data_IF_174468503555
#
_entry.id   IF_174468503555
#
_cell.length_a   1.000
_cell.length_b   1.000
_cell.length_c   1.000
_cell.angle_alpha   90.00
_cell.angle_beta   90.00
_cell.angle_gamma   90.00
#
_symmetry.space_group_name_H-M   'P 1'
#
loop_
_entity.id
_entity.type
_entity.pdbx_description
1 polymer ?
#
# COMPACT_ATOMS: atom_id res chain seq x y z
N UNK A 1 -41.70 12.25 52.04
CA UNK A 1 -40.89 11.49 51.28
C UNK A 1 -41.11 12.18 49.88
N UNK A 2 -39.96 13.01 49.27
CA UNK A 2 -40.26 12.99 48.51
C UNK A 2 -39.01 12.00 47.10
N UNK A 3 -39.21 11.50 46.37
CA UNK A 3 -38.37 10.75 45.28
C UNK A 3 -37.65 12.33 44.46
N UNK A 4 -36.61 12.03 44.30
CA UNK A 4 -35.89 12.79 43.55
C UNK A 4 -35.39 12.06 42.63
N UNK A 5 -36.00 12.30 41.11
CA UNK A 5 -36.20 11.19 39.75
C UNK A 5 -34.90 12.01 39.16
N UNK A 6 -33.74 11.56 39.32
CA UNK A 6 -32.48 12.37 38.53
C UNK A 6 -32.25 11.07 37.23
N UNK A 7 -32.52 12.58 36.01
CA UNK A 7 -32.67 11.94 34.57
C UNK A 7 -31.04 12.54 33.83
N UNK A 8 -30.82 10.78 33.66
CA UNK A 8 -29.60 10.76 33.53
C UNK A 8 -28.99 11.07 31.75
N UNK A 9 -29.10 12.50 31.39
CA UNK A 9 -28.62 12.66 29.78
C UNK A 9 -27.43 11.59 29.32
N UNK A 10 -28.04 10.40 28.90
CA UNK A 10 -27.03 9.78 27.92
C UNK A 10 -26.49 10.72 26.41
N UNK A 11 -25.41 11.50 26.95
CA UNK A 11 -24.48 12.21 25.80
C UNK A 11 -24.33 10.74 24.88
N UNK A 12 -25.03 10.81 23.97
CA UNK A 12 -24.22 10.01 23.15
C UNK A 12 -23.11 10.80 22.14
N UNK A 13 -22.13 10.21 21.53
CA UNK A 13 -20.95 10.64 21.35
C UNK A 13 -21.85 10.79 19.15
N UNK A 14 -21.37 12.24 19.10
CA UNK A 14 -21.97 12.33 17.76
C UNK A 14 -21.02 11.97 16.85
N UNK A 15 -21.86 11.04 16.39
CA UNK A 15 -21.02 10.29 15.16
C UNK A 15 -20.43 11.79 14.72
N UNK A 16 -18.77 11.97 13.82
CA UNK A 16 -18.91 13.32 13.42
C UNK A 16 -19.01 12.77 11.74
N UNK A 17 -19.98 13.20 11.31
CA UNK A 17 -20.59 12.78 9.74
C UNK A 17 -19.60 13.39 9.21
N UNK A 18 -19.09 12.94 8.14
CA UNK A 18 -18.32 13.39 6.69
C UNK A 18 -18.99 14.47 6.19
N UNK A 19 -18.16 15.95 6.32
CA UNK A 19 -18.50 16.53 5.95
C UNK A 19 -19.01 17.08 3.97
N UNK A 20 -20.56 17.33 4.02
CA UNK A 20 -20.47 17.24 2.37
C UNK A 20 -19.45 18.50 1.94
N UNK A 21 -18.97 18.10 0.45
CA UNK A 21 -17.95 19.35 0.09
C UNK A 21 -17.91 18.90 -1.63
N UNK A 22 -17.46 20.42 -1.91
CA UNK A 22 -17.13 19.94 -3.79
C UNK A 22 -16.26 20.54 -3.66
N UNK A 23 -15.36 20.09 -4.52
CA UNK A 23 -13.86 20.72 -5.23
C UNK A 23 -14.11 20.78 -6.49
N UNK A 24 -14.34 22.63 -6.70
CA UNK A 24 -14.44 23.05 -8.16
C UNK A 24 -12.78 23.27 -8.72
N UNK A 25 -13.19 23.64 -10.03
CA UNK A 25 -12.04 24.11 -10.43
C UNK A 25 -10.72 23.29 -10.79
N UNK A 26 -11.40 22.20 -11.07
CA UNK A 26 -10.08 21.13 -10.86
C UNK A 26 -9.74 20.35 -11.99
N UNK A 27 -8.36 20.21 -12.24
CA UNK A 27 -7.93 19.19 -13.36
C UNK A 27 -8.27 17.93 -12.69
N UNK A 28 -9.05 17.41 -13.11
CA UNK A 28 -9.42 15.60 -11.87
C UNK A 28 -8.75 14.75 -13.02
N UNK A 29 -7.82 13.76 -12.70
CA UNK A 29 -6.94 12.64 -13.22
C UNK A 29 -8.05 11.07 -11.99
N UNK A 30 -9.24 10.64 -12.54
CA UNK A 30 -10.55 10.38 -12.34
C UNK A 30 -9.62 8.68 -12.13
N UNK A 31 -8.48 8.11 -13.18
CA UNK A 31 -8.30 6.67 -13.06
C UNK A 31 -8.99 5.88 -13.57
N UNK A 32 -10.10 6.36 -14.42
CA UNK A 32 -10.93 5.63 -14.73
C UNK A 32 -10.92 5.37 -16.89
N UNK A 33 -10.82 4.09 -16.69
CA UNK A 33 -10.66 3.83 -17.92
C UNK A 33 -9.33 3.53 -18.33
N UNK A 34 -8.81 3.31 -19.86
CA UNK A 34 -7.39 2.67 -20.33
C UNK A 34 -6.65 3.53 -21.31
N UNK A 35 -5.65 3.97 -20.96
CA UNK A 35 -4.84 4.66 -22.36
C UNK A 35 -4.12 5.90 -21.94
N UNK A 36 -3.58 6.44 -22.63
CA UNK A 36 -3.13 8.35 -22.34
C UNK A 36 -3.51 8.97 -22.49
N UNK A 37 -4.15 9.95 -21.51
CA UNK A 37 -5.20 10.81 -20.44
C UNK A 37 -6.90 10.03 -20.50
N UNK A 38 -6.76 8.59 -20.39
CA UNK A 38 -8.32 8.49 -19.94
C UNK A 38 -8.17 8.54 -18.39
N UNK A 39 -9.25 9.11 -18.79
CA UNK A 39 -9.93 9.53 -17.09
C UNK A 39 -9.76 11.36 -16.40
N UNK A 40 -8.53 11.59 -17.31
CA UNK A 40 -8.55 13.46 -16.95
C UNK A 40 -10.09 14.35 -17.35
N UNK A 41 -10.49 15.24 -16.97
CA UNK A 41 -11.68 15.88 -16.48
C UNK A 41 -11.29 17.23 -16.36
N UNK A 42 -10.93 18.10 -17.15
CA UNK A 42 -10.61 19.75 -17.14
C UNK A 42 -11.49 20.47 -16.30
N UNK A 43 -11.41 21.40 -15.28
CA UNK A 43 -12.32 22.32 -15.23
C UNK A 43 -13.37 21.60 -14.08
N UNK A 44 -12.96 20.59 -13.38
CA UNK A 44 -13.95 19.75 -12.82
C UNK A 44 -14.39 19.78 -11.49
N UNK A 45 -15.59 19.80 -11.25
CA UNK A 45 -16.56 19.53 -10.26
C UNK A 45 -16.47 18.25 -9.66
N UNK A 46 -16.12 18.07 -7.92
CA UNK A 46 -16.15 17.04 -7.60
C UNK A 46 -16.75 16.92 -6.64
N UNK A 47 -18.18 15.97 -6.50
CA UNK A 47 -19.08 16.40 -5.10
C UNK A 47 -18.59 14.94 -4.75
N UNK A 48 -18.23 15.42 -3.24
CA UNK A 48 -18.78 14.43 -2.20
C UNK A 48 -19.73 13.96 -1.19
N UNK A 49 -20.68 13.19 -0.85
CA UNK A 49 -21.76 13.39 0.19
C UNK A 49 -21.23 12.01 0.83
N UNK A 50 -21.42 12.57 2.49
CA UNK A 50 -21.27 11.52 3.35
C UNK A 50 -20.02 10.37 2.96
N UNK A 51 -18.96 11.31 2.81
CA UNK A 51 -16.99 10.11 2.65
C UNK A 51 -16.93 9.69 1.01
N UNK A 52 -18.03 9.76 0.51
CA UNK A 52 -18.08 8.83 -0.69
C UNK A 52 -18.37 9.93 -1.97
N UNK A 53 -17.74 9.72 -3.22
CA UNK A 53 -18.23 10.59 -4.44
C UNK A 53 -19.25 10.20 -5.00
N UNK A 54 -19.93 11.58 -5.46
CA UNK A 54 -21.31 11.57 -6.01
C UNK A 54 -21.06 11.67 -7.21
N UNK A 55 -20.69 12.44 -7.86
CA UNK A 55 -20.19 12.52 -9.17
C UNK A 55 -18.43 13.86 -9.65
N UNK A 56 -18.41 13.36 -10.79
CA UNK A 56 -17.20 13.87 -10.83
C UNK A 56 -17.44 14.88 -12.39
N UNK A 57 -17.52 16.04 -12.78
CA UNK A 57 -18.35 16.67 -13.68
C UNK A 57 -17.42 17.78 -14.42
N UNK A 58 -17.14 17.79 -15.59
CA UNK A 58 -16.52 19.13 -16.25
C UNK A 58 -17.91 20.45 -15.81
N UNK A 59 -17.36 21.78 -14.88
CA UNK A 59 -17.93 22.59 -14.93
C UNK A 59 -19.37 22.25 -13.92
N UNK A 60 -19.20 21.29 -13.34
CA UNK A 60 -20.78 20.71 -12.62
C UNK A 60 -21.16 21.40 -11.45
N UNK A 61 -22.91 21.63 -11.51
CA UNK A 61 -23.19 22.46 -10.62
C UNK A 61 -22.47 22.17 -8.78
N UNK A 62 -22.36 22.99 -8.28
CA UNK A 62 -22.38 22.27 -6.29
C UNK A 62 -23.73 22.41 -5.78
N UNK A 63 -24.01 21.41 -5.45
CA UNK A 63 -25.45 21.30 -4.53
C UNK A 63 -25.33 22.45 -3.40
N UNK A 64 -26.52 23.06 -3.23
CA UNK A 64 -26.86 23.85 -1.95
C UNK A 64 -26.51 23.59 -0.44
N UNK A 65 -25.60 23.75 -0.03
CA UNK A 65 -25.41 23.94 1.56
C UNK A 65 -24.36 23.16 1.79
N UNK A 66 -23.51 22.74 0.64
CA UNK A 66 -21.87 21.87 0.39
C UNK A 66 -20.88 23.13 1.16
N UNK A 67 -19.76 22.29 1.57
CA UNK A 67 -18.39 23.07 1.33
C UNK A 67 -17.54 23.17 0.33
N UNK A 68 -17.75 24.54 -0.37
CA UNK A 68 -16.88 24.39 -1.40
C UNK A 68 -15.55 25.02 -1.51
N UNK A 69 -14.62 23.88 -1.70
CA UNK A 69 -12.87 24.38 -1.83
C UNK A 69 -12.44 24.29 -3.48
N UNK A 70 -12.53 25.72 -3.70
CA UNK A 70 -11.62 25.84 -5.60
C UNK A 70 -10.12 25.43 -5.19
N UNK A 71 -10.18 24.35 -6.14
CA UNK A 71 -8.89 24.22 -6.37
C UNK A 71 -7.82 24.91 -7.15
N UNK A 72 -8.72 25.97 -7.94
CA UNK A 72 -8.02 26.72 -8.54
C UNK A 72 -6.61 26.40 -9.78
N UNK A 73 -7.67 25.62 -10.02
CA UNK A 73 -6.60 24.50 -11.66
C UNK A 73 -5.69 23.59 -11.25
N UNK A 74 -5.74 23.35 -9.82
CA UNK A 74 -4.76 22.16 -9.12
C UNK A 74 -5.22 20.39 -9.82
N UNK A 75 -4.17 19.85 -10.15
CA UNK A 75 -4.07 18.57 -9.99
C UNK A 75 -5.00 18.22 -8.68
N UNK A 76 -6.00 16.99 -9.62
CA UNK A 76 -6.70 16.39 -8.17
C UNK A 76 -6.50 15.13 -8.74
N UNK A 77 -6.22 13.66 -7.56
CA UNK A 77 -5.85 12.79 -8.03
C UNK A 77 -6.89 11.90 -7.16
N UNK A 78 -6.77 10.35 -6.83
CA UNK A 78 -7.47 9.36 -5.92
C UNK A 78 -6.26 9.95 -5.03
N UNK A 79 -6.59 9.27 -3.80
CA UNK A 79 -5.68 9.26 -3.19
C UNK A 79 -4.61 8.02 -3.56
N UNK A 80 -3.30 8.53 -3.13
CA UNK A 80 -2.52 7.51 -3.30
C UNK A 80 -2.15 6.27 -1.99
N UNK A 81 -1.99 4.80 -2.62
CA UNK A 81 -1.86 3.59 -2.46
C UNK A 81 -0.52 2.66 -2.23
N UNK A 82 0.51 3.25 -1.50
CA UNK A 82 1.65 2.30 -1.42
C UNK A 82 1.26 0.41 -1.34
N UNK A 83 1.95 -0.29 -2.53
CA UNK A 83 1.42 -1.58 -2.30
C UNK A 83 2.18 -2.29 -1.51
N UNK A 84 2.98 -1.75 -0.79
CA UNK A 84 3.98 -2.60 0.38
C UNK A 84 5.04 -1.64 0.93
N UNK A 85 4.03 -1.86 2.63
CA UNK A 85 5.11 -0.87 3.20
C UNK A 85 5.21 -1.27 4.56
N UNK A 86 5.39 -1.27 6.20
CA UNK A 86 6.01 -1.51 7.21
C UNK A 86 5.05 -0.40 8.43
N UNK A 87 4.36 0.06 7.81
CA UNK A 87 3.96 1.70 8.11
C UNK A 87 2.86 0.82 9.74
N UNK A 88 2.95 1.23 10.39
CA UNK A 88 2.10 0.59 11.84
C UNK A 88 2.70 -0.56 12.49
N UNK A 89 3.61 -1.16 12.02
CA UNK A 89 4.49 -2.16 12.41
C UNK A 89 5.93 -1.55 12.55
N UNK A 90 6.20 -0.96 12.17
CA UNK A 90 7.76 -0.27 12.75
C UNK A 90 8.03 1.66 12.91
N UNK A 91 8.38 1.79 13.91
CA UNK A 91 8.45 3.43 14.50
C UNK A 91 9.82 3.68 13.92
N UNK A 92 10.96 3.30 14.48
CA UNK A 92 12.40 3.14 14.10
C UNK A 92 13.10 1.80 13.92
N UNK A 93 13.89 1.45 12.90
CA UNK A 93 14.43 0.55 12.69
C UNK A 93 15.61 -0.29 13.78
N UNK A 94 15.86 1.32 14.44
CA UNK A 94 17.43 1.07 15.40
C UNK A 94 16.55 0.57 16.47
N UNK A 95 15.33 0.49 17.26
CA UNK A 95 15.03 -0.27 18.19
C UNK A 95 13.99 -1.24 18.20
N UNK A 96 14.25 -2.49 18.36
CA UNK A 96 13.87 -3.55 18.42
C UNK A 96 12.36 -3.73 18.82
N UNK A 97 12.15 -3.25 20.52
CA UNK A 97 11.03 -3.06 20.65
C UNK A 97 10.12 -2.21 19.51
N UNK A 98 10.33 -1.48 19.01
CA UNK A 98 9.35 -1.08 18.20
C UNK A 98 9.29 -1.51 16.48
N UNK A 99 9.73 -3.02 16.45
CA UNK A 99 9.42 -3.62 15.16
C UNK A 99 8.83 -4.61 15.51
N UNK A 100 7.33 -4.82 15.14
CA UNK A 100 6.51 -5.84 14.88
C UNK A 100 6.43 -6.68 13.53
N UNK A 101 7.54 -6.06 13.06
CA UNK A 101 7.24 -6.64 11.50
C UNK A 101 7.55 -8.21 10.82
N UNK A 102 8.13 -8.92 12.18
CA UNK A 102 8.57 -10.18 11.81
C UNK A 102 8.68 -11.28 12.88
N UNK A 103 8.66 -12.56 13.72
CA UNK A 103 8.74 -13.65 14.25
C UNK A 103 10.06 -14.17 13.93
N UNK A 104 11.22 -14.83 15.03
CA UNK A 104 11.67 -15.64 14.85
C UNK A 104 10.81 -16.93 15.65
N UNK A 105 9.88 -17.21 15.65
CA UNK A 105 9.19 -17.99 16.22
C UNK A 105 8.74 -19.39 15.15
N UNK A 106 9.47 -20.22 15.30
CA UNK A 106 9.05 -21.30 13.86
C UNK A 106 7.60 -22.08 14.19
N UNK A 107 7.21 -21.87 15.34
CA UNK A 107 5.72 -22.35 15.02
C UNK A 107 4.80 -21.43 14.40
N UNK A 108 5.08 -20.02 13.88
CA UNK A 108 4.41 -19.29 13.39
C UNK A 108 4.87 -19.14 11.70
N UNK A 109 4.96 -19.64 10.80
CA UNK A 109 5.21 -19.70 9.41
C UNK A 109 4.13 -18.96 8.70
N UNK A 110 3.01 -19.44 7.81
CA UNK A 110 2.43 -19.33 7.03
C UNK A 110 1.44 -18.23 7.56
N UNK A 111 1.06 -18.72 9.06
CA UNK A 111 0.38 -18.09 9.72
C UNK A 111 0.05 -16.80 10.75
N UNK A 112 1.96 -16.25 10.67
CA UNK A 112 2.12 -15.17 11.39
C UNK A 112 1.17 -14.19 10.96
N UNK A 113 0.84 -12.98 11.76
CA UNK A 113 -0.50 -12.02 10.93
C UNK A 113 -0.26 -11.04 11.68
N UNK A 114 0.01 -10.07 10.68
CA UNK A 114 0.94 -8.61 11.27
C UNK A 114 -0.29 -7.94 12.36
N UNK A 115 -1.82 -8.01 11.77
CA UNK A 115 -2.99 -7.19 11.88
C UNK A 115 -3.00 -7.44 13.13
N UNK A 116 -2.56 -8.03 14.41
CA UNK A 116 -2.54 -7.72 16.01
C UNK A 116 -1.83 -6.79 16.39
N UNK A 117 -0.18 -6.56 15.60
CA UNK A 117 0.72 -5.79 15.92
C UNK A 117 0.57 -4.26 15.30
N UNK A 118 -0.62 -3.92 14.71
CA UNK A 118 -0.94 -2.26 14.00
C UNK A 118 -0.94 -1.48 15.37
N UNK A 119 -0.07 -0.83 14.68
CA UNK A 119 -0.14 0.54 16.13
C UNK A 119 -0.80 1.80 14.53
N UNK A 120 -2.55 2.20 15.71
CA UNK A 120 -3.07 3.31 14.77
C UNK A 120 -1.94 4.79 14.93
N UNK A 121 -1.37 4.85 16.07
CA UNK A 121 -1.00 5.93 17.00
C UNK A 121 0.61 6.03 16.64
N UNK A 122 0.71 5.11 15.22
CA UNK A 122 2.15 5.40 15.00
C UNK A 122 2.87 6.91 14.67
N UNK A 123 4.00 7.62 14.66
CA UNK A 123 3.96 8.58 14.28
C UNK A 123 4.46 8.97 12.73
N UNK A 124 4.71 7.97 12.29
CA UNK A 124 4.40 7.70 10.75
C UNK A 124 3.51 7.65 9.85
N UNK A 125 2.53 7.39 10.55
CA UNK A 125 1.18 7.67 9.65
C UNK A 125 0.84 8.84 9.20
N UNK A 126 1.28 9.97 10.24
CA UNK A 126 0.90 11.15 9.74
C UNK A 126 1.61 11.87 8.17
N UNK A 127 3.10 11.58 8.83
CA UNK A 127 4.01 11.64 7.42
C UNK A 127 3.56 11.25 6.04
N UNK A 128 3.14 9.54 5.96
CA UNK A 128 2.79 9.34 4.81
C UNK A 128 1.73 9.74 4.22
N UNK A 129 0.58 10.26 5.27
CA UNK A 129 -0.75 10.96 5.11
C UNK A 129 -0.05 12.33 4.47
N UNK A 130 0.21 12.83 4.88
CA UNK A 130 1.37 14.21 4.53
C UNK A 130 1.65 14.32 2.79
N UNK A 131 2.14 13.01 2.59
CA UNK A 131 2.58 12.67 1.14
C UNK A 131 1.63 12.70 0.47
N UNK A 132 0.42 12.16 0.72
CA UNK A 132 -0.61 11.83 -0.10
C UNK A 132 -0.98 10.33 -0.20
N UNK A 133 -0.73 9.67 0.91
CA UNK A 133 -0.95 8.13 1.04
C UNK A 133 -2.30 8.17 1.59
N UNK A 134 -3.52 7.42 1.46
CA UNK A 134 -4.55 7.30 2.23
C UNK A 134 -4.92 6.23 2.32
N UNK A 135 -4.29 4.99 1.79
CA UNK A 135 -4.24 3.17 1.81
C UNK A 135 -2.88 2.84 1.93
N UNK A 136 -2.36 2.02 2.67
CA UNK A 136 -0.88 1.08 2.47
C UNK A 136 -1.66 -0.29 2.78
N UNK A 137 -0.62 -1.16 2.19
CA UNK A 137 -0.63 -2.66 2.38
C UNK A 137 0.65 -2.86 3.55
N UNK A 138 0.32 -2.87 4.62
CA UNK A 138 1.49 -2.95 5.85
C UNK A 138 2.12 -4.75 5.44
N UNK A 139 2.87 -5.27 5.22
CA UNK A 139 3.55 -6.49 5.31
C UNK A 139 4.58 -6.87 5.99
N UNK A 140 4.47 -8.25 6.45
CA UNK A 140 5.57 -8.98 7.19
C UNK A 140 7.04 -9.19 6.68
N UNK A 141 7.92 -8.97 7.69
CA UNK A 141 9.49 -9.62 6.75
C UNK A 141 9.53 -10.89 7.19
N UNK A 142 10.36 -11.07 6.80
CA UNK A 142 11.15 -12.28 6.41
C UNK A 142 11.71 -13.03 8.02
N UNK A 143 11.62 -14.08 8.25
CA UNK A 143 11.53 -14.46 9.65
C UNK A 143 11.90 -15.66 9.79
N UNK A 144 12.32 -16.75 10.70
CA UNK A 144 12.73 -18.25 10.57
C UNK A 144 12.16 -19.23 10.01
N UNK A 145 11.51 -19.11 9.50
CA UNK A 145 10.20 -20.06 8.81
C UNK A 145 9.99 -20.06 6.79
N UNK A 146 11.11 -20.39 6.49
CA UNK A 146 11.44 -19.67 4.93
C UNK A 146 10.40 -21.29 4.05
N UNK A 147 9.55 -20.57 3.28
CA UNK A 147 9.67 -19.63 2.68
C UNK A 147 9.00 -18.26 3.32
N UNK A 148 8.27 -19.01 4.03
CA UNK A 148 6.49 -17.93 4.53
C UNK A 148 7.69 -16.90 5.38
N UNK A 149 6.72 -15.55 5.05
CA UNK A 149 6.44 -14.30 5.78
C UNK A 149 5.35 -13.91 6.50
N UNK A 150 4.23 -14.41 6.42
CA UNK A 150 3.15 -14.58 6.94
C UNK A 150 1.66 -13.74 6.29
N UNK A 151 1.26 -12.89 7.09
CA UNK A 151 -0.26 -12.40 6.70
C UNK A 151 -0.01 -11.23 6.64
N UNK A 152 -0.24 -10.26 5.35
CA UNK A 152 -0.54 -8.94 5.44
C UNK A 152 -1.62 -8.24 5.57
N UNK A 153 -2.22 -6.94 5.84
CA UNK A 153 -3.14 -6.41 6.13
C UNK A 153 -3.39 -5.11 5.26
N UNK A 154 -4.08 -4.45 4.46
CA UNK A 154 -4.34 -3.11 3.75
C UNK A 154 -4.77 -2.82 5.39
N UNK A 155 -4.20 -0.61 5.14
CA UNK A 155 -4.48 -0.27 6.32
C UNK A 155 -4.96 1.05 5.70
N UNK A 156 -5.73 1.68 6.52
CA UNK A 156 -6.37 2.91 6.14
C UNK A 156 -6.29 4.14 6.66
N UNK A 157 -5.58 5.08 6.36
CA UNK A 157 -4.82 6.31 6.98
C UNK A 157 -5.15 7.16 7.60
N UNK A 158 -6.53 7.04 8.02
CA UNK A 158 -7.39 7.88 9.23
C UNK A 158 -6.84 8.37 10.18
N UNK A 159 -7.31 9.75 10.54
CA UNK A 159 -6.80 10.54 11.81
C UNK A 159 -6.72 9.62 13.22
N UNK A 160 -8.05 9.04 13.42
CA UNK A 160 -8.74 8.82 14.60
C UNK A 160 -9.52 7.24 14.18
N UNK A 161 -9.46 6.13 15.16
CA UNK A 161 -9.67 5.31 15.12
C UNK A 161 -9.07 4.23 14.65
N UNK A 162 -9.25 2.88 13.99
CA UNK A 162 -8.55 2.03 13.71
C UNK A 162 -8.66 1.80 12.51
N UNK A 163 -7.04 1.82 12.29
CA UNK A 163 -6.44 2.01 11.28
C UNK A 163 -6.78 0.03 10.15
N UNK A 164 -7.01 -0.97 10.75
CA UNK A 164 -6.88 -1.59 10.25
C UNK A 164 -8.56 -1.92 9.21
N UNK A 165 -8.02 -1.56 7.71
CA UNK A 165 -9.19 -1.97 6.39
C UNK A 165 -9.54 -3.51 6.49
N UNK A 166 -8.54 -4.49 5.91
CA UNK A 166 -8.75 -5.63 5.59
C UNK A 166 -7.20 -5.94 6.44
N UNK A 167 -8.23 -7.37 7.14
CA UNK A 167 -7.27 -8.49 7.45
C UNK A 167 -6.47 -9.40 6.46
N UNK A 168 -5.44 -10.28 6.43
CA UNK A 168 -5.07 -11.42 5.48
C UNK A 168 -5.64 -10.71 4.20
N UNK A 169 -4.77 -9.77 4.10
CA UNK A 169 -5.31 -9.24 2.94
C UNK A 169 -4.33 -9.38 1.64
N UNK A 170 -3.20 -10.43 2.00
CA UNK A 170 -2.60 -11.52 1.00
C UNK A 170 -1.81 -12.05 2.24
N UNK A 171 -1.11 -13.56 1.20
CA UNK A 171 -0.37 -14.36 2.13
C UNK A 171 1.34 -13.88 1.01
N UNK A 172 2.29 -13.65 2.04
CA UNK A 172 3.48 -13.18 1.49
C UNK A 172 4.38 -14.52 1.80
N UNK A 173 5.17 -14.98 0.78
CA UNK A 173 6.56 -15.76 1.16
C UNK A 173 7.32 -15.14 -0.34
N UNK A 174 8.74 -15.21 0.51
CA UNK A 174 10.17 -14.82 -0.16
C UNK A 174 11.05 -15.89 -0.48
N UNK A 175 11.18 -16.07 -2.17
CA UNK A 175 12.08 -16.99 -2.60
C UNK A 175 13.37 -16.16 -3.58
N UNK A 176 14.43 -16.50 -3.19
CA UNK A 176 15.55 -15.50 -3.43
C UNK A 176 16.82 -15.87 -2.22
N UNK A 177 17.87 -14.74 -2.51
CA UNK A 177 19.05 -14.69 -1.46
C UNK A 177 18.98 -14.96 -0.04
N UNK A 178 17.77 -14.21 0.13
CA UNK A 178 17.76 -13.29 1.37
C UNK A 178 17.18 -14.05 2.17
N UNK A 179 16.79 -15.37 1.69
CA UNK A 179 16.10 -16.50 2.63
C UNK A 179 16.42 -18.15 2.60
N UNK A 180 17.86 -18.02 1.46
CA UNK A 180 18.63 -18.94 1.27
C UNK A 180 18.69 -19.63 2.17
N UNK A 181 19.52 -19.34 3.65
CA UNK A 181 20.25 -20.05 4.75
C UNK A 181 19.01 -21.02 5.35
N UNK A 182 17.61 -19.79 5.57
CA UNK A 182 16.39 -20.58 6.35
C UNK A 182 15.80 -21.55 5.19
N UNK A 183 16.24 -22.15 4.18
CA UNK A 183 15.53 -23.25 3.18
C UNK A 183 16.85 -24.17 3.75
N UNK A 184 17.56 -24.23 3.78
CA UNK A 184 18.79 -24.96 3.73
C UNK A 184 20.04 -24.57 2.57
N UNK A 185 20.07 -23.66 1.98
CA UNK A 185 21.09 -23.28 1.28
C UNK A 185 20.60 -23.66 -0.24
N UNK A 186 19.42 -24.11 -0.74
CA UNK A 186 19.13 -24.04 -2.03
C UNK A 186 17.77 -23.35 -2.71
N UNK A 187 17.50 -22.71 -3.59
CA UNK A 187 16.14 -21.94 -3.89
C UNK A 187 15.22 -23.20 -4.94
N UNK A 188 15.91 -24.08 -4.71
CA UNK A 188 15.21 -25.63 -4.94
C UNK A 188 14.28 -25.98 -3.89
N UNK A 189 15.03 -26.11 -2.70
CA UNK A 189 14.59 -26.38 -1.45
C UNK A 189 13.60 -25.20 -0.76
N UNK A 190 13.68 -23.82 -1.41
CA UNK A 190 12.36 -23.04 -1.19
C UNK A 190 11.64 -23.42 -1.97
N UNK A 191 11.55 -23.83 -3.43
CA UNK A 191 10.43 -23.95 -3.81
C UNK A 191 9.43 -25.51 -3.75
N UNK A 192 10.18 -26.29 -3.03
CA UNK A 192 10.07 -27.72 -2.89
C UNK A 192 9.47 -27.06 -1.33
N UNK A 193 9.80 -26.69 -0.28
CA UNK A 193 8.93 -26.13 0.69
C UNK A 193 8.05 -25.66 0.54
N UNK A 194 8.10 -24.74 -0.61
CA UNK A 194 6.44 -23.66 -0.85
C UNK A 194 5.39 -24.93 -0.97
N UNK A 195 5.89 -25.97 -1.99
CA UNK A 195 4.64 -26.85 -2.51
C UNK A 195 4.59 -28.02 -1.83
N UNK A 196 5.25 -28.24 -0.84
CA UNK A 196 4.80 -29.39 -0.11
C UNK A 196 4.08 -28.56 1.09
N UNK A 197 4.33 -27.35 1.64
CA UNK A 197 3.24 -26.70 2.23
C UNK A 197 1.91 -26.60 2.08
N UNK A 198 1.62 -25.87 0.90
CA UNK A 198 0.51 -26.00 0.01
C UNK A 198 -0.18 -27.58 -0.63
N UNK A 199 0.49 -28.38 -0.74
CA UNK A 199 -0.11 -29.89 -1.17
C UNK A 199 -0.63 -30.40 0.27
N UNK A 200 0.30 -30.58 1.92
CA UNK A 200 -0.18 -30.51 2.70
C UNK A 200 -1.42 -29.74 3.46
N UNK A 201 -1.85 -28.14 3.19
CA UNK A 201 -2.34 -27.34 3.87
C UNK A 201 -3.70 -28.10 2.79
N UNK A 202 -3.80 -28.66 1.77
CA UNK A 202 -4.81 -29.16 1.01
C UNK A 202 -5.13 -30.26 1.46
N UNK A 203 -4.42 -31.06 1.99
CA UNK A 203 -4.49 -32.40 2.47
C UNK A 203 -5.37 -32.50 3.93
N UNK A 204 -5.42 -31.40 4.69
CA UNK A 204 -5.21 -31.12 6.10
C UNK A 204 -6.34 -31.77 6.75
N UNK A 205 -6.45 -32.59 7.39
CA UNK A 205 -7.48 -33.03 8.05
C UNK A 205 -7.79 -32.43 10.01
N UNK A 206 -8.44 -31.06 9.82
CA UNK A 206 -8.84 -31.29 11.52
C UNK A 206 -9.19 -32.15 12.46
N UNK A 207 -8.43 -32.56 13.78
CA UNK A 207 -8.71 -33.63 14.57
C UNK A 207 -7.76 -34.79 13.85
N UNK A 208 -6.96 -35.03 12.81
CA UNK A 208 -6.28 -35.76 12.59
C UNK A 208 -4.90 -35.81 13.53
N UNK A 209 -4.30 -37.01 14.22
CA UNK A 209 -3.03 -36.68 14.74
C UNK A 209 -2.05 -36.62 13.64
N UNK A 210 -0.63 -36.23 14.01
CA UNK A 210 0.51 -36.72 13.11
C UNK A 210 0.56 -36.12 11.25
N UNK A 211 -0.12 -34.99 11.20
CA UNK A 211 0.17 -34.20 10.27
C UNK A 211 1.23 -33.57 10.01
N UNK A 212 1.95 -33.53 8.62
CA UNK A 212 3.17 -32.84 8.83
C UNK A 212 3.40 -31.33 8.70
N UNK A 213 1.97 -30.76 8.60
CA UNK A 213 2.04 -29.34 8.87
C UNK A 213 1.24 -28.20 9.86
N UNK A 214 1.17 -27.86 10.75
CA UNK A 214 0.66 -27.07 12.03
C UNK A 214 -0.46 -26.88 11.66
N UNK A 215 -1.29 -26.83 12.45
CA UNK A 215 -3.30 -26.43 12.76
C UNK A 215 -3.12 -24.95 11.93
N UNK A 216 -2.45 -23.98 12.25
CA UNK A 216 -2.27 -22.66 12.23
C UNK A 216 -1.95 -22.25 10.85
N UNK A 217 -0.58 -22.87 10.19
CA UNK A 217 -0.11 -23.20 8.97
C UNK A 217 -0.89 -23.50 7.86
N UNK A 218 -1.83 -24.27 7.88
CA UNK A 218 -2.84 -25.39 7.32
C UNK A 218 -3.95 -24.42 7.11
N UNK A 219 -4.40 -24.14 7.76
CA UNK A 219 -5.72 -23.06 7.61
C UNK A 219 -5.74 -21.89 6.99
N UNK A 220 -4.46 -21.20 7.84
CA UNK A 220 -3.73 -20.37 6.99
C UNK A 220 -3.50 -20.41 5.27
N UNK A 221 -2.91 -21.26 4.80
CA UNK A 221 -2.66 -21.71 3.44
C UNK A 221 -3.92 -22.08 2.82
N UNK A 222 -4.93 -23.06 3.26
CA UNK A 222 -6.45 -23.12 3.04
C UNK A 222 -6.94 -21.77 2.33
N UNK A 223 -6.79 -20.65 2.91
CA UNK A 223 -6.75 -19.38 2.79
C UNK A 223 -6.77 -19.35 1.47
N UNK A 224 -5.25 -19.04 1.08
CA UNK A 224 -4.56 -19.17 -0.47
C UNK A 224 -4.97 -19.97 -1.52
N UNK A 225 -5.25 -21.71 -1.62
CA UNK A 225 -5.69 -22.37 -2.40
C UNK A 225 -7.60 -22.09 -2.41
N UNK A 226 -8.29 -21.34 -1.35
CA UNK A 226 -9.56 -20.62 -1.69
C UNK A 226 -9.91 -19.24 -2.47
N UNK A 227 -8.44 -18.75 -3.23
CA UNK A 227 -8.64 -17.59 -3.87
C UNK A 227 -8.21 -16.31 -2.86
N UNK A 228 -7.77 -16.48 -1.56
CA UNK A 228 -6.55 -15.24 -1.10
C UNK A 228 -5.34 -15.05 -1.79
N UNK A 229 -4.92 -13.89 -2.37
CA UNK A 229 -3.73 -13.26 -2.73
C UNK A 229 -2.43 -14.00 -1.94
N UNK A 230 -1.53 -14.91 -3.01
CA UNK A 230 -0.43 -14.88 -2.90
C UNK A 230 0.83 -14.17 -3.61
N UNK A 231 1.07 -13.52 -2.20
CA UNK A 231 2.43 -12.48 -2.96
C UNK A 231 3.93 -13.24 -2.80
N UNK A 232 4.28 -13.18 -4.08
CA UNK A 232 5.77 -13.97 -4.21
C UNK A 232 6.80 -13.17 -4.29
N UNK A 233 7.76 -12.42 -3.19
CA UNK A 233 9.05 -11.66 -3.21
C UNK A 233 10.02 -12.45 -4.07
N UNK A 234 10.35 -12.19 -5.01
CA UNK A 234 11.55 -12.49 -5.68
C UNK A 234 12.03 -11.92 -6.97
N UNK A 235 13.01 -11.82 -7.27
CA UNK A 235 14.22 -10.98 -8.45
C UNK A 235 14.16 -11.31 -9.50
N UNK A 236 14.67 -12.41 -9.66
CA UNK A 236 14.86 -13.84 -10.65
C UNK A 236 13.95 -14.02 -11.64
N UNK A 237 14.11 -13.74 -13.05
CA UNK A 237 13.36 -14.53 -14.06
C UNK A 237 13.22 -15.75 -13.93
N UNK A 238 14.09 -16.81 -13.75
CA UNK A 238 14.42 -17.78 -13.30
C UNK A 238 13.22 -18.74 -12.47
N UNK A 239 12.88 -17.76 -11.05
CA UNK A 239 11.77 -17.68 -10.24
C UNK A 239 10.62 -17.20 -10.17
N UNK A 240 10.44 -15.96 -11.35
CA UNK A 240 9.31 -15.68 -11.63
C UNK A 240 8.51 -16.57 -12.20
N UNK A 241 9.09 -16.68 -13.34
CA UNK A 241 8.55 -18.52 -14.39
C UNK A 241 8.31 -19.61 -13.49
N UNK A 242 9.08 -20.01 -12.42
CA UNK A 242 8.41 -20.72 -11.10
C UNK A 242 7.07 -20.15 -10.19
N UNK A 243 6.86 -18.96 -10.05
CA UNK A 243 5.71 -18.82 -9.53
C UNK A 243 4.84 -18.82 -10.74
N UNK A 244 4.97 -18.36 -12.35
CA UNK A 244 4.03 -18.41 -13.07
C UNK A 244 3.62 -20.48 -12.73
N UNK A 245 4.47 -21.23 -13.23
CA UNK A 245 4.12 -22.35 -12.55
C UNK A 245 3.53 -22.95 -11.94
N UNK A 246 3.67 -22.40 -10.88
CA UNK A 246 2.92 -22.85 -9.66
C UNK A 246 1.65 -22.16 -8.91
N UNK A 247 1.36 -21.03 -9.86
CA UNK A 247 0.24 -20.11 -10.19
C UNK A 247 -0.87 -21.10 -10.73
N UNK A 248 -0.47 -21.43 -11.54
CA UNK A 248 -1.31 -22.47 -13.08
C UNK A 248 -1.72 -23.77 -12.11
N UNK A 249 -0.23 -24.62 -11.26
CA UNK A 249 -0.49 -25.63 -10.78
C UNK A 249 -1.54 -25.86 -9.37
N UNK A 250 -1.14 -24.87 -8.92
CA UNK A 250 -2.22 -24.88 -7.80
C UNK A 250 -3.68 -24.04 -8.16
N UNK A 251 -3.60 -23.63 -9.05
CA UNK A 251 -4.98 -22.35 -9.59
C UNK A 251 -4.76 -21.25 -8.56
N UNK A 252 -3.18 -20.50 -8.18
CA UNK A 252 -3.55 -19.73 -7.32
C UNK A 252 -3.75 -18.39 -7.83
N UNK A 253 -3.95 -17.25 -6.94
CA UNK A 253 -4.00 -15.75 -7.16
C UNK A 253 -2.41 -15.25 -7.00
N UNK A 254 -1.84 -15.03 -7.49
CA UNK A 254 -0.17 -15.07 -7.46
C UNK A 254 -0.36 -13.57 -7.74
N UNK A 255 0.46 -13.02 -6.69
CA UNK A 255 1.21 -11.56 -7.45
C UNK A 255 2.77 -11.94 -7.18
N UNK A 256 3.47 -11.06 -7.98
CA UNK A 256 5.25 -11.11 -8.14
C UNK A 256 5.42 -9.97 -7.41
N UNK A 257 5.91 -9.77 -6.07
CA UNK A 257 6.80 -8.96 -5.81
C UNK A 257 8.52 -8.61 -5.58
N UNK A 258 9.13 -6.97 -6.07
CA UNK A 258 10.45 -6.92 -6.62
C UNK A 258 10.52 -6.98 -7.72
N UNK A 259 10.64 -8.00 -8.51
CA UNK A 259 10.70 -8.30 -10.08
C UNK A 259 12.00 -7.71 -10.92
N UNK A 260 12.88 -7.54 -10.55
CA UNK A 260 13.68 -6.83 -11.54
C UNK A 260 14.35 -7.44 -12.39
N UNK A 261 13.92 -8.39 -12.61
CA UNK A 261 14.10 -9.11 -14.71
C UNK A 261 12.77 -9.97 -14.83
N UNK A 262 11.60 -8.96 -14.28
CA UNK A 262 10.40 -9.14 -14.99
C UNK A 262 10.40 -8.68 -16.29
N UNK A 263 11.01 -8.00 -16.79
CA UNK A 263 11.07 -7.74 -18.40
C UNK A 263 11.19 -8.90 -19.13
N UNK A 264 12.41 -9.56 -18.54
CA UNK A 264 12.56 -10.43 -19.41
C UNK A 264 11.19 -11.17 -20.45
N UNK A 265 10.71 -11.59 -18.88
CA UNK A 265 9.22 -12.59 -19.20
C UNK A 265 8.21 -11.87 -19.29
N UNK A 266 8.15 -10.31 -19.65
CA UNK A 266 6.77 -9.47 -19.59
C UNK A 266 5.55 -10.13 -20.16
N UNK A 267 5.57 -10.80 -21.17
CA UNK A 267 4.79 -11.53 -22.16
C UNK A 267 4.35 -12.94 -21.29
N UNK A 268 5.15 -13.89 -20.85
CA UNK A 268 4.33 -14.76 -19.61
C UNK A 268 3.63 -14.34 -18.45
N UNK A 269 4.01 -13.45 -18.18
CA UNK A 269 3.29 -12.62 -17.02
C UNK A 269 1.82 -11.64 -17.27
N UNK A 270 1.91 -11.43 -18.57
CA UNK A 270 0.60 -10.69 -19.43
C UNK A 270 -0.60 -11.83 -19.60
N UNK A 271 0.12 -13.19 -20.30
CA UNK A 271 -0.83 -13.93 -20.39
C UNK A 271 -0.80 -14.78 -19.35
N UNK A 272 -0.39 -15.14 -18.54
CA UNK A 272 -0.95 -15.36 -17.13
C UNK A 272 -1.72 -14.62 -16.10
N UNK A 273 -1.90 -13.20 -16.34
CA UNK A 273 -2.47 -11.90 -16.05
C UNK A 273 -2.28 -11.76 -14.04
N UNK A 274 -0.77 -12.00 -14.13
CA UNK A 274 -0.35 -11.91 -12.77
C UNK A 274 0.71 -10.72 -12.55
N UNK A 275 -0.29 -9.82 -11.71
CA UNK A 275 0.47 -8.90 -11.58
C UNK A 275 1.53 -8.74 -10.74
N UNK A 276 2.21 -7.24 -10.84
CA UNK A 276 3.80 -7.21 -10.59
C UNK A 276 3.63 -5.92 -9.32
N UNK A 277 4.05 -6.23 -8.53
CA UNK A 277 4.62 -5.05 -7.36
C UNK A 277 5.76 -4.62 -7.63
N UNK A 278 6.42 -3.52 -7.94
CA UNK A 278 7.88 -3.30 -8.00
C UNK A 278 8.37 -1.54 -7.87
N UNK A 279 9.55 -1.90 -7.20
CA UNK A 279 10.30 -0.43 -7.08
C UNK A 279 10.92 -0.09 -8.16
N UNK A 280 10.43 0.98 -9.07
CA UNK A 280 11.02 1.43 -10.84
C UNK A 280 12.29 1.67 -10.24
N UNK A 281 12.88 2.38 -8.86
CA UNK A 281 14.11 2.67 -8.08
C UNK A 281 15.28 1.47 -8.20
N UNK A 282 14.86 0.34 -8.33
CA UNK A 282 15.30 -0.65 -8.22
C UNK A 282 16.58 -0.84 -9.45
N UNK A 283 17.88 -0.49 -9.55
CA UNK A 283 18.41 -0.48 -11.00
C UNK A 283 20.06 -0.57 -11.06
N UNK A 284 20.36 -0.54 -9.10
CA UNK A 284 21.68 -1.01 -8.99
C UNK A 284 21.46 -2.35 -7.95
N UNK A 285 22.44 -3.39 -8.69
CA UNK A 285 22.22 -4.24 -8.17
C UNK A 285 22.84 -4.33 -6.72
N UNK A 286 22.33 -4.60 -5.66
CA UNK A 286 22.86 -5.19 -4.00
C UNK A 286 22.78 -6.44 -3.71
N UNK A 287 22.45 -7.48 -4.94
CA UNK A 287 22.42 -8.93 -4.75
C UNK A 287 22.79 -9.30 -6.00
N UNK A 288 23.59 -10.76 -6.20
CA UNK A 288 23.36 -11.57 -8.01
C UNK A 288 21.91 -11.40 -7.80
N UNK A 289 20.87 -11.33 -7.21
CA UNK A 289 19.70 -11.97 -7.90
C UNK A 289 19.34 -11.00 -8.97
N UNK A 290 19.78 -9.29 -8.13
CA UNK A 290 19.39 -8.27 -9.21
C UNK A 290 19.81 -7.67 -9.88
N UNK A 291 21.15 -8.46 -10.81
CA UNK A 291 22.14 -8.66 -11.63
C UNK A 291 20.93 -7.60 -12.82
N UNK A 292 20.11 -8.33 -13.02
CA UNK A 292 19.07 -7.91 -14.31
C UNK A 292 18.11 -6.51 -14.49
N UNK A 293 18.68 -6.29 -13.15
CA UNK A 293 17.84 -4.70 -13.06
C UNK A 293 18.34 -3.64 -13.65
N UNK A 294 16.84 -2.75 -14.11
CA UNK A 294 16.79 -1.74 -15.14
C UNK A 294 15.89 -0.76 -14.73
N UNK A 295 16.45 0.34 -15.17
CA UNK A 295 15.03 1.51 -15.34
C UNK A 295 13.89 1.51 -15.97
N UNK A 296 13.92 0.97 -17.41
CA UNK A 296 12.75 0.45 -18.06
C UNK A 296 12.05 -0.56 -18.15
N UNK A 297 12.09 -1.26 -16.62
CA UNK A 297 11.62 -2.59 -16.38
C UNK A 297 10.22 -2.42 -16.11
N UNK A 298 9.31 -1.29 -16.01
CA UNK A 298 8.16 -1.03 -15.72
C UNK A 298 7.66 -0.38 -17.06
N UNK A 299 8.53 0.11 -17.84
CA UNK A 299 7.64 0.55 -19.30
C UNK A 299 7.83 -0.54 -19.97
N UNK A 300 8.36 -1.32 -20.30
CA UNK A 300 8.52 -3.02 -20.61
C UNK A 300 6.97 -3.45 -20.48
N UNK A 301 7.08 -3.96 -18.75
CA UNK A 301 5.89 -4.47 -18.03
C UNK A 301 4.39 -3.36 -18.68
N UNK A 302 4.41 -2.33 -18.50
CA UNK A 302 3.31 -1.31 -18.99
C UNK A 302 2.81 -1.90 -20.79
N UNK A 303 4.23 -2.14 -21.56
CA UNK A 303 3.89 -2.12 -23.04
C UNK A 303 3.53 -3.54 -22.97
N UNK A 304 3.36 -4.58 -22.41
CA UNK A 304 3.34 -5.78 -21.92
C UNK A 304 1.95 -5.59 -21.93
N UNK A 305 0.97 -5.12 -21.46
CA UNK A 305 -0.42 -4.86 -20.57
C UNK A 305 0.07 -5.85 -19.09
N UNK A 306 1.16 -5.72 -18.23
CA UNK A 306 1.20 -6.46 -17.46
C UNK A 306 0.74 -5.05 -16.29
N UNK A 307 -0.64 -5.70 -15.33
CA UNK A 307 -1.01 -4.91 -14.53
C UNK A 307 0.32 -4.59 -13.04
N UNK A 308 0.13 -3.32 -12.76
CA UNK A 308 1.47 -2.91 -11.98
C UNK A 308 0.97 -2.15 -10.79
N UNK A 309 1.71 -1.99 -9.67
CA UNK A 309 1.61 -1.32 -8.35
C UNK A 309 3.02 -1.05 -7.93
N UNK A 310 3.39 0.35 -7.32
CA UNK A 310 4.81 0.45 -6.91
C UNK A 310 4.65 0.68 -5.52
N UNK A 311 6.20 0.28 -4.77
CA UNK A 311 6.02 0.58 -3.66
C UNK A 311 7.71 1.22 -3.63
N UNK A 312 8.34 1.36 -2.56
CA UNK A 312 9.92 2.05 -2.60
C UNK A 312 10.65 0.81 -1.60
N UNK A 313 11.24 0.28 -2.35
CA UNK A 313 12.42 -0.88 -1.90
C UNK A 313 13.33 -0.24 -0.95
N UNK A 314 13.88 -0.73 -0.33
CA UNK A 314 15.46 -0.99 0.22
C UNK A 314 15.43 -0.80 1.82
N UNK A 315 15.87 0.03 2.78
CA UNK A 315 15.84 -0.62 4.13
C UNK A 315 14.18 0.42 4.91
N UNK A 316 13.84 -0.30 5.91
CA UNK A 316 12.98 0.40 7.06
C UNK A 316 12.67 2.20 6.77
N UNK A 317 13.53 2.92 6.02
CA UNK A 317 13.38 4.17 5.97
C UNK A 317 12.67 4.27 4.69
N UNK A 318 12.22 3.66 3.78
CA UNK A 318 11.78 3.63 2.71
C UNK A 318 10.64 3.02 2.59
N UNK A 319 10.19 1.65 3.68
CA UNK A 319 9.30 0.99 3.80
C UNK A 319 8.26 1.98 4.87
N UNK A 320 9.27 3.00 5.69
CA UNK A 320 8.10 3.41 6.71
C UNK A 320 7.93 4.88 6.69
N UNK A 321 9.13 5.51 6.55
CA UNK A 321 9.20 7.15 7.14
C UNK A 321 8.87 7.59 5.65
N UNK A 322 9.74 7.32 4.20
CA UNK A 322 9.42 8.28 3.30
C UNK A 322 8.60 7.18 2.31
N UNK A 323 7.69 6.49 2.72
CA UNK A 323 6.74 5.67 1.93
C UNK A 323 5.85 6.32 1.14
N UNK A 324 5.62 7.99 1.42
CA UNK A 324 5.02 8.28 0.22
C UNK A 324 5.60 8.98 -0.93
N UNK A 325 6.83 10.01 -0.34
CA UNK A 325 7.16 10.91 -1.24
C UNK A 325 8.63 9.43 -2.22
N UNK A 326 9.09 8.74 -1.39
CA UNK A 326 9.98 7.92 -2.58
C UNK A 326 9.17 7.06 -3.70
N UNK A 327 7.86 6.44 -2.99
CA UNK A 327 7.16 5.61 -4.19
C UNK A 327 6.30 7.07 -5.45
N UNK A 328 6.38 8.20 -5.35
CA UNK A 328 6.06 9.04 -6.56
C UNK A 328 7.31 9.32 -7.04
N UNK A 329 8.03 9.08 -6.19
CA UNK A 329 9.57 9.74 -6.63
C UNK A 329 9.97 8.35 -7.86
N UNK A 330 9.83 7.51 -7.31
CA UNK A 330 9.91 6.09 -7.95
C UNK A 330 9.07 6.55 -9.75
N UNK A 331 7.83 6.61 -9.38
CA UNK A 331 7.22 6.61 -10.61
C UNK A 331 7.17 7.75 -11.34
N UNK A 332 8.01 8.80 -10.81
CA UNK A 332 8.38 10.03 -11.65
C UNK A 332 9.55 9.29 -13.15
N UNK A 333 10.54 8.88 -11.82
CA UNK A 333 11.43 7.58 -12.40
C UNK A 333 11.38 7.02 -13.47
N UNK A 334 10.12 5.85 -13.53
CA UNK A 334 9.70 5.08 -14.66
C UNK A 334 8.96 5.65 -15.58
N UNK A 335 8.28 7.23 -15.29
CA UNK A 335 7.94 7.97 -16.48
C UNK A 335 8.95 8.46 -16.77
N UNK A 336 9.91 8.94 -16.48
CA UNK A 336 11.30 9.33 -17.32
C UNK A 336 12.32 8.18 -18.02
N UNK A 337 11.54 6.94 -18.08
CA UNK A 337 12.45 5.90 -18.60
C UNK A 337 11.20 4.61 -19.35
N UNK A 338 10.40 5.67 -19.86
CA UNK A 338 9.62 5.16 -21.00
C UNK A 338 7.98 4.79 -20.51
N UNK A 339 7.64 4.95 -18.89
CA UNK A 339 6.36 4.33 -18.66
C UNK A 339 5.30 5.51 -19.19
N UNK A 340 4.14 5.69 -19.47
CA UNK A 340 2.73 6.35 -20.10
C UNK A 340 2.80 6.97 -18.25
N UNK A 341 2.79 8.24 -18.06
CA UNK A 341 1.97 9.05 -17.59
C UNK A 341 0.80 8.88 -16.50
N UNK A 342 -0.23 8.44 -16.98
CA UNK A 342 -1.41 8.04 -16.32
C UNK A 342 -1.26 6.36 -16.02
N UNK A 343 -0.27 5.23 -16.67
CA UNK A 343 0.12 4.10 -15.99
C UNK A 343 0.82 4.30 -14.71
N UNK A 344 1.76 5.43 -14.34
CA UNK A 344 2.42 5.32 -13.11
C UNK A 344 1.57 6.25 -12.50
N UNK A 345 0.64 6.88 -12.23
CA UNK A 345 -0.53 7.27 -11.50
C UNK A 345 -1.06 6.26 -11.29
N UNK A 346 -1.70 5.37 -11.94
CA UNK A 346 -2.47 3.69 -12.02
C UNK A 346 -1.61 2.95 -11.40
N UNK A 347 -0.64 3.15 -11.19
CA UNK A 347 0.41 1.76 -10.08
C UNK A 347 0.57 2.75 -8.91
N UNK A 348 -0.01 3.61 -8.86
CA UNK A 348 0.19 4.80 -7.24
C UNK A 348 -1.43 4.12 -7.12
N UNK A 349 -2.64 3.99 -7.19
CA UNK A 349 -4.01 4.30 -7.24
C UNK A 349 -4.77 3.12 -7.45
N UNK A 350 -5.40 2.78 -8.15
CA UNK A 350 -5.95 1.88 -9.33
C UNK A 350 -5.08 0.16 -9.09
N UNK A 351 -3.93 0.39 -9.43
CA UNK A 351 -3.12 -0.86 -9.91
C UNK A 351 -3.14 -1.38 -8.11
N UNK A 352 -2.62 -0.86 -6.82
CA UNK A 352 -2.42 -1.36 -5.98
C UNK A 352 -4.33 -1.78 -5.33
N UNK A 353 -5.32 -0.80 -5.63
CA UNK A 353 -6.62 -1.21 -5.35
C UNK A 353 -7.06 -2.29 -6.13
N UNK A 354 -6.74 -2.77 -7.49
CA UNK A 354 -7.33 -3.92 -7.40
C UNK A 354 -6.34 -5.24 -7.59
N UNK A 355 -5.44 -5.10 -7.03
CA UNK A 355 -4.34 -6.52 -6.98
C UNK A 355 -4.73 -6.73 -5.28
N UNK A 356 -5.06 -5.79 -4.26
CA UNK A 356 -5.66 -6.19 -3.06
C UNK A 356 -7.19 -6.24 -2.84
N UNK A 357 -7.98 -6.30 -3.76
CA UNK A 357 -8.96 -6.39 -4.17
C UNK A 357 -9.86 -5.44 -3.39
N UNK A 358 -9.71 -4.08 -3.34
CA UNK A 358 -10.32 -2.92 -2.79
C UNK A 358 -11.09 -1.72 -4.17
N UNK A 359 -11.01 -2.35 -5.36
CA UNK A 359 -11.28 -1.75 -5.96
C UNK A 359 -12.83 -1.30 -6.24
N UNK A 360 -13.72 -2.10 -5.52
CA UNK A 360 -15.22 -1.83 -5.43
C UNK A 360 -15.55 -0.33 -4.98
N UNK A 361 -14.51 -0.11 -4.11
CA UNK A 361 -14.67 1.13 -3.39
C UNK A 361 -13.08 1.97 -3.48
N UNK A 362 -12.03 1.95 -3.72
CA UNK A 362 -10.95 3.02 -3.93
C UNK A 362 -10.34 2.59 -5.07
N UNK A 363 -9.42 3.64 -5.30
CA UNK A 363 -8.60 3.23 -6.10
C UNK A 363 -8.74 4.30 -7.49
N UNK A 364 -10.19 5.06 -7.90
CA UNK A 364 -10.16 6.10 -8.91
C UNK A 364 -11.39 6.94 -8.00
N UNK A 365 -11.80 8.12 -9.11
CA UNK A 365 -12.62 9.25 -8.61
C UNK A 365 -13.91 9.04 -9.48
N UNK A 366 -14.10 7.08 -9.11
CA UNK A 366 -15.35 7.13 -9.88
C UNK A 366 -16.79 7.34 -8.78
N UNK A 367 -17.91 7.92 -9.09
CA UNK A 367 -19.28 7.88 -8.16
C UNK A 367 -19.14 6.23 -7.32
N UNK A 368 -19.79 6.61 -6.78
CA UNK A 368 -19.42 5.46 -4.81
C UNK A 368 -18.46 4.99 -4.39
N UNK A 369 -17.36 5.31 -4.92
CA UNK A 369 -15.71 5.41 -4.32
C UNK A 369 -15.89 6.08 -3.04
N UNK A 370 -14.50 5.22 -2.15
CA UNK A 370 -14.69 6.30 -1.07
C UNK A 370 -14.19 7.77 -1.76
N UNK A 371 -14.53 8.75 -1.05
CA UNK A 371 -14.00 9.86 -1.17
C UNK A 371 -12.25 10.42 -0.74
N UNK A 372 -11.11 9.71 -1.11
CA UNK A 372 -10.46 9.32 -0.42
C UNK A 372 -9.16 10.07 -1.89
N UNK A 373 -8.79 11.26 -1.58
CA UNK A 373 -8.15 12.19 -2.76
C UNK A 373 -7.62 13.16 -2.37
N UNK A 374 -6.63 13.28 -3.27
CA UNK A 374 -5.25 14.57 -3.13
C UNK A 374 -5.81 15.59 -3.94
N UNK A 375 -5.43 17.15 -4.02
CA UNK A 375 -5.06 17.87 -3.99
C UNK A 375 -3.90 18.52 -4.27
N UNK A 376 -3.18 18.48 -5.10
CA UNK A 376 -1.62 18.93 -4.97
C UNK A 376 -1.42 20.25 -5.72
N UNK A 377 0.03 20.74 -5.24
CA UNK A 377 0.41 21.95 -5.54
C UNK A 377 1.24 22.49 -7.07
N UNK A 378 1.43 20.84 -7.42
CA UNK A 378 1.90 20.81 -8.67
C UNK A 378 1.80 19.79 -9.42
N UNK A 379 2.81 18.94 -10.06
CA UNK A 379 2.95 17.71 -10.58
C UNK A 379 3.34 16.55 -9.43
N UNK A 380 2.60 15.44 -9.24
CA UNK A 380 2.64 15.04 -7.96
C UNK A 380 4.17 13.66 -7.93
N UNK A 381 4.34 13.51 -9.52
CA UNK A 381 5.43 13.06 -9.67
C UNK A 381 7.03 13.78 -9.74
N UNK A 382 6.80 14.94 -9.63
CA UNK A 382 8.12 15.94 -9.94
C UNK A 382 8.40 15.73 -8.13
N UNK A 383 9.68 15.82 -8.05
CA UNK A 383 10.58 15.89 -6.89
C UNK A 383 10.18 17.25 -6.03
N UNK A 384 9.51 17.69 -5.11
CA UNK A 384 9.41 19.05 -4.37
C UNK A 384 8.16 19.37 -4.55
N UNK A 385 7.17 18.44 -5.25
CA UNK A 385 5.37 18.82 -5.18
C UNK A 385 5.32 17.88 -3.70
N UNK A 386 4.10 19.02 -3.36
CA UNK A 386 3.28 18.86 -1.97
C UNK A 386 2.14 18.70 -2.28
N UNK A 387 1.34 17.61 -1.73
CA UNK A 387 -0.31 17.76 -1.14
C UNK A 387 -0.70 19.20 -1.13
N UNK A 388 -1.57 20.00 -1.46
CA UNK A 388 -2.29 21.06 -0.83
C UNK A 388 -3.04 20.74 0.09
N UNK A 389 -4.31 19.73 -0.15
CA UNK A 389 -5.11 19.13 0.81
C UNK A 389 -5.09 17.80 0.44
N UNK A 390 -5.51 16.91 1.10
CA UNK A 390 -5.68 15.32 1.59
C UNK A 390 -7.16 15.11 2.09
N UNK A 391 -7.63 14.08 1.51
CA UNK A 391 -8.90 14.10 1.96
C UNK A 391 -8.91 12.54 2.32
N UNK A 392 -8.87 12.04 3.35
CA UNK A 392 -9.98 10.70 3.67
C UNK A 392 -11.22 10.41 4.12
N UNK A 393 -11.97 9.39 3.00
CA UNK A 393 -13.40 9.30 3.42
C UNK A 393 -13.83 10.70 3.46
N UNK A 394 -13.77 11.81 2.65
CA UNK A 394 -14.12 12.93 2.55
C UNK A 394 -13.93 13.76 3.65
N UNK A 395 -12.85 13.59 4.71
CA UNK A 395 -13.06 14.61 5.36
C UNK A 395 -11.07 14.73 5.52
N UNK A 396 -10.71 16.04 5.33
CA UNK A 396 -9.81 16.78 5.45
C UNK A 396 -8.85 16.11 6.57
N UNK A 397 -7.58 15.75 5.98
CA UNK A 397 -6.30 15.03 6.91
C UNK A 397 -5.56 16.34 7.21
N UNK A 398 -5.10 16.28 8.06
CA UNK A 398 -3.88 17.30 8.55
C UNK A 398 -2.81 17.38 7.97
N UNK A 399 -1.69 18.01 7.49
CA UNK A 399 -0.77 17.98 6.61
C UNK A 399 0.33 18.04 7.84
N UNK A 400 -0.27 18.35 9.33
CA UNK A 400 1.02 18.49 10.39
C UNK A 400 1.64 17.22 10.62
N UNK A 401 3.11 17.62 10.68
CA UNK A 401 3.69 16.51 10.92
C UNK A 401 4.77 16.77 11.99
N UNK A 402 5.76 15.69 12.61
CA UNK A 402 6.78 15.92 14.01
C UNK A 402 7.88 16.96 12.85
N UNK A 403 7.75 16.54 11.60
CA UNK A 403 9.37 17.39 10.65
C UNK A 403 8.25 19.16 10.92
N UNK A 404 7.11 19.30 10.70
CA UNK A 404 6.60 20.24 9.99
C UNK A 404 6.32 21.35 11.86
N UNK A 405 6.37 20.64 12.92
CA UNK A 405 5.90 21.16 13.95
C UNK A 405 7.80 21.61 14.60
N UNK A 406 8.74 20.41 14.47
CA UNK A 406 10.28 20.84 14.86
C UNK A 406 10.57 22.09 13.02
N UNK A 407 10.44 22.24 12.38
CA UNK A 407 10.76 23.25 11.41
C UNK A 407 10.33 24.50 12.09
N UNK A 408 8.74 24.35 12.22
CA UNK A 408 7.98 26.22 12.67
C UNK A 408 8.32 26.26 14.02
N UNK A 409 9.03 25.19 14.78
CA UNK A 409 9.32 25.90 16.45
C UNK A 409 10.74 26.84 15.92
N UNK A 410 11.79 25.83 15.15
CA UNK A 410 13.44 26.11 14.94
C UNK A 410 13.40 27.65 13.85
N UNK A 411 12.38 27.46 12.93
CA UNK A 411 12.42 28.73 12.06
C UNK A 411 12.59 29.89 12.20
N UNK A 412 12.15 30.56 13.54
CA UNK A 412 11.66 31.64 14.02
C UNK A 412 12.52 31.31 15.14
N UNK A 413 13.76 31.18 15.41
CA UNK A 413 14.43 31.26 16.55
C UNK A 413 14.19 32.43 17.63
N UNK A 414 13.37 32.39 18.64
CA UNK A 414 13.01 33.10 20.02
C UNK A 414 14.80 33.23 20.60
N UNK A 415 14.55 34.67 20.31
CA UNK A 415 15.90 35.09 21.23
C UNK A 415 15.88 34.30 22.35
N UNK A 416 16.60 32.84 22.36
CA UNK A 416 17.09 32.38 23.82
C UNK A 416 17.62 32.98 24.84
N UNK A 417 17.01 33.24 25.86
CA UNK A 417 18.60 33.70 26.84
C UNK A 417 19.68 32.53 27.18
N UNK A 418 20.62 33.50 26.75
CA UNK A 418 22.06 32.99 27.02
C UNK A 418 22.30 31.76 27.70
N UNK A 419 22.41 30.50 27.14
CA UNK A 419 22.47 29.28 28.33
C UNK A 419 23.24 28.99 29.57
N UNK A 420 24.67 30.06 29.06
CA UNK A 420 25.51 30.21 30.23
C UNK A 420 25.13 31.98 30.82
N UNK A 421 24.83 32.21 32.18
CA UNK A 421 24.78 33.67 33.16
C UNK A 421 26.52 33.39 33.52
N UNK A 422 26.67 34.53 33.08
CA UNK A 422 28.62 34.29 33.59
C UNK A 422 28.17 35.61 34.65
#
# INVERSE_FOLDING_TARGET
MIRSLALALLLLPAAANAQDLAITHAEAWTMIGSGTGAGKVSDATIVVHDGRIVSVTASGAVPAGTTVIDAGGRMVTPGLMNAATQLGLVETGSADETNDKSSTNTALGASFDIQYALNANSVLLPVARADGLTRAVSYPAAAGTAPFMGQAATIHLTETGDILERPQAAMYVQIGSATLSAAGGSRSAQWQLLRNALTEAGRYQPGKPDQPISRLDAEALQKVLKGQLLVILTQRESDIRQAIALAKDFRLRVAIMGADEAWRCADALAAAKIPVILDPMDNLPISFDQIGARLDNAAILGKAGVQMAFYASGNTIYLSYDAGEAMREAAGLAVANGLPYDQALAAMTRGPATIFGLSDHYGTLARDQDADLVIWDGDPLEPGTYPWKVFVRGREASLETRQTLLRDRYAKPAALPPVYQK
#
